data_IF_310971853736
#
_entry.id   IF_310971853736
#
_cell.length_a   1.000
_cell.length_b   1.000
_cell.length_c   1.000
_cell.angle_alpha   90.00
_cell.angle_beta   90.00
_cell.angle_gamma   90.00
#
_symmetry.space_group_name_H-M   'P 1'
#
loop_
_entity.id
_entity.type
_entity.pdbx_description
1 polymer ?
#
# COMPACT_ATOMS: atom_id res chain seq x y z
N UNK A 1 -34.47 -5.19 10.40
CA UNK A 1 -33.47 -4.76 9.80
C UNK A 1 -32.62 -6.03 9.46
N UNK A 2 -32.30 -6.44 8.30
CA UNK A 2 -31.91 -7.44 7.74
C UNK A 2 -30.61 -7.58 8.22
N UNK A 3 -29.67 -8.97 8.33
CA UNK A 3 -28.75 -9.57 8.57
C UNK A 3 -27.98 -9.84 7.32
N UNK A 4 -29.10 -9.77 6.19
CA UNK A 4 -28.50 -9.73 4.77
C UNK A 4 -27.95 -8.04 4.28
N UNK A 5 -28.99 -7.57 4.36
CA UNK A 5 -28.20 -5.80 4.60
C UNK A 5 -26.88 -5.35 4.73
N UNK A 6 -27.04 -6.04 6.26
CA UNK A 6 -25.11 -5.45 7.11
C UNK A 6 -24.42 -5.84 6.11
N UNK A 7 -24.48 -6.99 5.67
CA UNK A 7 -23.63 -7.97 5.05
C UNK A 7 -23.16 -7.08 3.40
N UNK A 8 -24.02 -7.10 2.76
CA UNK A 8 -24.08 -6.22 1.92
C UNK A 8 -23.35 -4.85 1.72
N UNK A 9 -23.95 -4.19 3.19
CA UNK A 9 -23.57 -2.87 3.15
C UNK A 9 -21.75 -2.92 3.73
N UNK A 10 -21.29 -3.88 4.10
CA UNK A 10 -19.89 -4.35 4.50
C UNK A 10 -18.91 -4.25 2.98
N UNK A 11 -19.47 -5.14 2.68
CA UNK A 11 -18.83 -5.28 1.03
C UNK A 11 -19.22 -3.76 0.14
N UNK A 12 -20.35 -3.22 0.43
CA UNK A 12 -19.62 -1.84 -0.73
C UNK A 12 -18.99 -1.16 -0.26
N UNK A 13 -18.86 -1.07 1.50
CA UNK A 13 -17.62 -0.33 2.11
C UNK A 13 -16.47 -0.50 1.66
N UNK A 14 -16.07 -2.31 1.75
CA UNK A 14 -14.84 -2.38 1.60
C UNK A 14 -14.53 -2.32 -0.06
N UNK A 15 -15.39 -2.55 -0.87
CA UNK A 15 -15.04 -2.63 -2.35
C UNK A 15 -14.81 -1.13 -2.62
N UNK A 16 -15.54 -0.21 -2.23
CA UNK A 16 -15.06 1.50 -2.12
C UNK A 16 -13.74 1.81 -2.02
N UNK A 17 -13.14 1.20 -0.98
CA UNK A 17 -12.27 1.51 -0.42
C UNK A 17 -11.10 0.40 -0.26
N UNK A 18 -11.44 -0.56 -0.24
CA UNK A 18 -10.45 -1.87 -0.27
C UNK A 18 -9.25 -2.04 -1.53
N UNK A 19 -9.57 -1.74 -2.62
CA UNK A 19 -8.70 -1.75 -3.69
C UNK A 19 -7.98 -0.88 -3.36
N UNK A 20 -8.16 0.28 -2.58
CA UNK A 20 -7.21 1.60 -2.53
C UNK A 20 -6.31 1.24 -1.14
N UNK A 21 -7.01 0.72 -0.09
CA UNK A 21 -5.88 0.54 1.02
C UNK A 21 -5.07 -0.91 0.77
N UNK A 22 -5.54 -2.10 0.10
CA UNK A 22 -4.81 -2.76 -0.14
C UNK A 22 -3.69 -2.38 -1.31
N UNK A 23 -3.47 -1.21 -1.82
CA UNK A 23 -2.93 -0.68 -3.09
C UNK A 23 -1.77 -0.09 -2.04
N UNK A 24 -2.10 0.68 -1.07
CA UNK A 24 -1.34 1.40 -0.18
C UNK A 24 -0.84 0.40 0.71
N UNK A 25 -1.10 -0.31 1.05
CA UNK A 25 -0.38 -1.89 1.82
C UNK A 25 0.97 -2.31 1.07
N UNK A 26 0.03 -2.63 -0.16
CA UNK A 26 1.42 -3.47 -0.82
C UNK A 26 2.57 -2.16 -1.18
N UNK A 27 2.47 -1.04 -1.25
CA UNK A 27 3.52 -0.20 -1.66
C UNK A 27 4.06 -0.22 -0.73
N UNK A 28 3.44 0.47 0.73
CA UNK A 28 4.27 0.36 2.16
C UNK A 28 5.25 -0.81 2.21
N UNK A 29 4.96 -2.18 1.52
CA UNK A 29 5.39 -3.37 2.34
C UNK A 29 6.64 -3.51 1.03
N UNK A 30 6.67 -2.70 0.30
CA UNK A 30 7.53 -2.88 -1.04
C UNK A 30 8.44 -1.42 -1.62
N UNK A 31 9.00 -0.82 0.60
CA UNK A 31 9.43 -0.14 0.20
C UNK A 31 10.54 -0.16 -1.02
N UNK A 32 10.69 0.37 -2.23
CA UNK A 32 12.31 -0.32 -3.05
C UNK A 32 13.52 0.30 -1.92
N UNK A 33 14.29 -0.81 -1.83
CA UNK A 33 15.32 -0.73 -0.70
C UNK A 33 16.14 0.97 -1.98
N UNK A 34 16.09 2.28 -1.59
CA UNK A 34 16.92 2.99 -2.08
C UNK A 34 18.22 2.40 -1.77
N UNK A 35 18.80 2.09 -2.90
CA UNK A 35 20.14 1.33 -3.23
C UNK A 35 21.27 2.46 -3.31
N UNK A 36 21.23 3.39 -2.34
CA UNK A 36 21.80 4.64 -2.03
C UNK A 36 22.66 4.67 -1.34
N UNK A 37 23.57 3.30 -1.11
CA UNK A 37 24.25 3.34 -0.23
C UNK A 37 26.00 3.26 -1.31
N UNK A 38 26.12 3.70 -2.33
CA UNK A 38 26.90 3.45 -3.74
C UNK A 38 27.35 5.24 -3.58
N UNK A 39 27.70 6.49 -2.43
CA UNK A 39 28.39 7.52 -2.97
C UNK A 39 29.60 6.92 -2.72
N UNK A 40 30.06 6.47 -4.08
CA UNK A 40 31.74 6.69 -4.89
C UNK A 40 32.51 8.24 -4.32
N UNK A 41 32.93 8.20 -3.39
CA UNK A 41 33.82 9.10 -2.78
C UNK A 41 35.04 9.52 -3.84
N UNK A 42 33.99 10.74 -4.69
CA UNK A 42 34.96 11.43 -5.98
C UNK A 42 36.55 11.44 -5.98
N UNK A 43 37.57 10.05 -6.00
CA UNK A 43 38.57 10.29 -6.12
C UNK A 43 39.38 11.75 -6.02
N UNK A 44 40.13 12.00 -4.97
CA UNK A 44 40.80 12.94 -5.25
C UNK A 44 42.40 12.66 -6.33
N UNK A 45 42.51 13.71 -6.84
CA UNK A 45 43.73 13.57 -7.61
C UNK A 45 43.76 15.42 -8.16
#
# INVERSE_FOLDING_TARGET
>A
MSAIAIIFMIISMLTIWGGLVVALINLSRHPEKTDDDVIEPAHTL
#
